data_IF_415634832843
#
_entry.id   IF_415634832843
#
_cell.length_a   1.000
_cell.length_b   1.000
_cell.length_c   1.000
_cell.angle_alpha   90.00
_cell.angle_beta   90.00
_cell.angle_gamma   90.00
#
_symmetry.space_group_name_H-M   'P 1'
#
loop_
_entity.id
_entity.type
_entity.pdbx_description
1 polymer ?
#
# COMPACT_ATOMS: atom_id res chain seq x y z
N UNK A 1 -14.31 -2.99 -27.25
CA UNK A 1 -13.02 -3.13 -26.10
C UNK A 1 -13.06 -2.44 -24.99
N UNK A 2 -14.30 -1.80 -24.83
CA UNK A 2 -14.94 -0.79 -23.90
C UNK A 2 -15.50 -1.91 -22.59
N UNK A 3 -16.06 -2.68 -22.94
CA UNK A 3 -16.73 -3.67 -21.93
C UNK A 3 -16.49 -4.87 -21.35
N UNK A 4 -15.18 -5.09 -22.00
CA UNK A 4 -14.17 -5.99 -20.82
C UNK A 4 -13.79 -5.60 -19.80
N UNK A 5 -13.19 -4.15 -19.68
CA UNK A 5 -12.66 -3.22 -18.45
C UNK A 5 -13.95 -3.34 -17.15
N UNK A 6 -14.97 -3.17 -17.79
CA UNK A 6 -15.95 -3.40 -16.57
C UNK A 6 -16.27 -4.63 -15.76
N UNK A 7 -15.82 -5.82 -16.72
CA UNK A 7 -16.33 -7.12 -15.78
C UNK A 7 -15.09 -6.91 -14.88
N UNK A 8 -13.87 -6.51 -15.12
CA UNK A 8 -13.01 -6.80 -13.69
C UNK A 8 -13.35 -5.78 -12.97
N UNK A 9 -13.83 -4.90 -12.91
CA UNK A 9 -14.33 -4.10 -11.74
C UNK A 9 -15.07 -4.47 -10.64
N UNK A 10 -16.03 -4.95 -11.24
CA UNK A 10 -17.12 -6.13 -10.83
C UNK A 10 -16.99 -7.05 -9.60
N UNK A 11 -15.70 -7.82 -9.94
CA UNK A 11 -15.03 -8.83 -9.32
C UNK A 11 -14.43 -8.83 -8.37
N UNK A 12 -13.83 -7.33 -7.88
CA UNK A 12 -13.40 -6.81 -6.72
C UNK A 12 -13.54 -7.30 -5.21
N UNK A 13 -15.23 -6.70 -5.19
CA UNK A 13 -15.98 -7.63 -4.37
C UNK A 13 -15.95 -8.87 -4.13
N UNK A 14 -15.13 -9.93 -4.52
CA UNK A 14 -14.78 -11.22 -3.68
C UNK A 14 -13.34 -11.31 -3.53
N UNK A 15 -12.91 -10.82 -2.52
CA UNK A 15 -11.48 -10.69 -1.96
C UNK A 15 -11.84 -11.21 -0.31
N UNK A 16 -11.02 -12.62 0.39
CA UNK A 16 -11.12 -13.01 1.16
C UNK A 16 -10.32 -12.36 2.72
N UNK A 17 -10.85 -12.52 3.74
CA UNK A 17 -10.41 -12.10 5.18
C UNK A 17 -8.99 -11.69 4.97
N UNK A 18 -8.81 -10.58 5.51
CA UNK A 18 -7.82 -10.31 6.36
C UNK A 18 -7.13 -11.77 7.16
N UNK A 19 -6.49 -12.50 6.79
CA UNK A 19 -5.11 -13.40 7.17
C UNK A 19 -4.26 -13.54 6.10
N UNK A 20 -3.37 -11.79 6.79
CA UNK A 20 -1.51 -12.27 6.46
C UNK A 20 -0.58 -13.29 6.82
N UNK A 21 -1.64 -13.81 8.25
CA UNK A 21 -1.19 -14.36 9.01
C UNK A 21 -0.79 -15.78 8.94
N UNK A 22 -0.63 -16.01 7.36
CA UNK A 22 -0.30 -17.69 7.05
C UNK A 22 1.19 -17.05 6.65
N UNK A 23 2.47 -17.45 8.07
CA UNK A 23 3.60 -17.49 8.08
C UNK A 23 3.90 -18.59 7.01
N UNK A 24 3.23 -19.07 6.25
CA UNK A 24 3.84 -20.35 5.31
C UNK A 24 3.49 -19.45 3.92
N UNK A 25 4.65 -19.21 3.50
CA UNK A 25 4.56 -19.09 1.80
C UNK A 25 5.76 -17.50 1.23
N UNK A 26 6.89 -16.82 2.56
CA UNK A 26 7.39 -16.15 2.33
C UNK A 26 8.60 -16.84 2.01
N UNK A 27 8.82 -17.22 0.35
CA UNK A 27 9.85 -18.36 0.32
C UNK A 27 10.95 -17.27 -0.33
N UNK A 28 10.94 -16.04 -1.51
CA UNK A 28 11.87 -15.48 -2.06
C UNK A 28 11.15 -14.51 -2.74
N UNK A 29 12.13 -13.85 -4.27
CA UNK A 29 11.54 -12.72 -4.93
C UNK A 29 10.28 -13.10 -5.71
N UNK A 30 9.83 -14.23 -5.70
CA UNK A 30 8.57 -14.27 -6.41
C UNK A 30 7.31 -13.59 -5.77
N UNK A 31 7.30 -14.62 -4.19
CA UNK A 31 6.23 -14.17 -3.17
C UNK A 31 6.49 -12.48 -2.64
N UNK A 32 7.94 -12.30 -2.76
CA UNK A 32 8.12 -10.46 -2.81
C UNK A 32 6.97 -9.12 -4.04
N UNK A 33 7.25 -9.98 -4.89
CA UNK A 33 6.67 -9.52 -6.23
C UNK A 33 4.93 -9.73 -6.14
N UNK A 34 4.71 -10.70 -5.70
CA UNK A 34 3.21 -11.30 -5.94
C UNK A 34 2.20 -10.67 -4.27
N UNK A 35 3.39 -10.40 -3.59
CA UNK A 35 2.48 -9.60 -2.22
C UNK A 35 1.70 -8.20 -2.68
N UNK A 36 2.18 -7.50 -2.92
CA UNK A 36 1.86 -6.19 -2.98
C UNK A 36 0.81 -6.49 -4.46
N UNK A 37 0.59 -7.21 -5.57
CA UNK A 37 -0.29 -7.85 -6.50
C UNK A 37 -1.47 -8.21 -6.04
N UNK A 38 -1.31 -9.04 -4.96
CA UNK A 38 -2.49 -10.00 -4.68
C UNK A 38 -3.39 -9.56 -3.36
N UNK A 39 -2.11 -8.93 -2.71
CA UNK A 39 -2.58 -7.84 -1.80
C UNK A 39 -3.77 -6.89 -1.78
N UNK A 40 -5.51 -6.61 -1.63
CA UNK A 40 -6.30 -5.88 -2.19
C UNK A 40 -6.12 -4.43 -2.48
N UNK A 41 -6.02 -4.39 -0.81
CA UNK A 41 -5.86 -2.67 -0.23
C UNK A 41 -4.22 -1.85 -0.47
N UNK A 42 -3.29 -3.14 -0.79
CA UNK A 42 -2.09 -2.67 -1.12
C UNK A 42 -2.15 -2.35 -3.11
N UNK A 43 -2.50 -3.43 -3.73
CA UNK A 43 -2.67 -3.18 -5.55
C UNK A 43 -3.59 -1.79 -5.43
N UNK A 44 -4.85 -1.08 -4.47
CA UNK A 44 -5.69 0.00 -4.95
C UNK A 44 -4.60 1.10 -4.43
N UNK A 45 -4.28 1.37 -3.38
CA UNK A 45 -3.15 1.90 -2.97
C UNK A 45 -2.06 2.74 -3.72
N UNK A 46 -1.51 1.14 -4.28
CA UNK A 46 -0.26 1.67 -5.38
C UNK A 46 -0.51 2.20 -6.40
N UNK A 47 -1.34 1.26 -7.04
CA UNK A 47 -2.12 1.85 -8.63
C UNK A 47 -2.76 3.24 -8.22
N UNK A 48 -3.39 3.54 -7.02
CA UNK A 48 -3.78 5.12 -6.69
C UNK A 48 -3.33 6.23 -6.89
N UNK A 49 -2.01 6.04 -6.43
CA UNK A 49 -0.66 6.71 -6.45
C UNK A 49 -0.11 6.79 -7.83
N UNK A 50 -0.22 5.73 -8.47
CA UNK A 50 0.34 6.46 -9.86
C UNK A 50 -0.46 7.00 -10.75
N UNK A 51 -1.80 6.64 -10.51
CA UNK A 51 -3.24 7.33 -10.94
C UNK A 51 -2.93 8.92 -11.09
N UNK A 52 -3.20 9.38 -9.33
CA UNK A 52 -2.80 10.98 -9.13
C UNK A 52 -1.83 11.74 -9.41
N UNK A 53 -0.60 10.63 -9.66
CA UNK A 53 0.34 11.71 -10.18
C UNK A 53 0.55 11.90 -12.03
N UNK A 54 0.24 11.71 -12.52
CA UNK A 54 -0.84 11.25 -13.63
C UNK A 54 -1.36 12.67 -13.96
N UNK A 55 -2.59 12.40 -12.84
CA UNK A 55 -3.71 13.18 -12.80
C UNK A 55 -3.08 14.85 -12.48
N UNK A 56 -2.13 14.86 -11.62
CA UNK A 56 -1.22 16.26 -11.13
C UNK A 56 -0.47 16.38 -12.52
N UNK A 57 0.50 15.48 -13.03
CA UNK A 57 1.37 15.69 -14.49
C UNK A 57 2.28 16.69 -14.25
N UNK A 58 3.02 17.08 -15.22
CA UNK A 58 4.45 17.67 -14.87
C UNK A 58 5.65 16.60 -14.23
N UNK A 59 6.45 17.38 -13.08
CA UNK A 59 7.19 16.09 -12.57
C UNK A 59 6.60 15.47 -11.73
N UNK A 60 5.31 15.65 -11.28
CA UNK A 60 4.97 15.06 -10.77
C UNK A 60 4.64 13.20 -10.94
N UNK A 61 4.06 13.13 -12.10
CA UNK A 61 4.30 11.76 -12.27
C UNK A 61 5.71 10.83 -12.06
N UNK A 62 6.69 10.86 -11.74
CA UNK A 62 8.31 10.82 -11.56
C UNK A 62 7.69 11.18 -10.13
N UNK A 63 7.90 12.02 -9.12
CA UNK A 63 8.46 12.49 -7.63
C UNK A 63 7.27 12.02 -6.66
N UNK A 64 6.39 11.59 -7.34
CA UNK A 64 5.08 11.19 -6.47
C UNK A 64 5.47 9.60 -6.14
N UNK A 65 5.37 8.37 -7.23
CA UNK A 65 5.93 7.66 -6.85
C UNK A 65 6.97 7.36 -6.49
N UNK A 66 8.03 7.96 -6.48
CA UNK A 66 9.63 7.81 -6.06
C UNK A 66 9.35 8.23 -4.97
N UNK A 67 9.10 8.82 -4.47
CA UNK A 67 9.04 9.48 -2.78
C UNK A 67 7.77 8.40 -2.16
N UNK A 68 6.59 7.64 -2.63
CA UNK A 68 6.58 6.25 -2.08
C UNK A 68 7.61 5.71 -1.84
N UNK A 69 7.92 5.02 -2.97
CA UNK A 69 9.06 4.07 -2.94
C UNK A 69 9.83 4.14 -1.66
N UNK A 70 10.32 5.45 -2.12
CA UNK A 70 11.76 5.60 -1.25
C UNK A 70 11.85 5.94 0.96
N UNK A 71 10.44 6.61 0.52
CA UNK A 71 9.92 6.32 2.24
C UNK A 71 9.16 5.20 2.71
N UNK A 72 8.91 4.56 1.94
CA UNK A 72 8.65 2.92 2.11
C UNK A 72 9.79 2.36 2.17
N UNK A 73 10.80 2.41 1.42
CA UNK A 73 12.28 1.54 2.07
C UNK A 73 12.42 1.93 3.32
N UNK A 74 12.25 3.42 3.77
CA UNK A 74 12.79 3.75 4.85
C UNK A 74 12.20 3.43 6.28
N UNK A 75 10.80 2.69 5.58
CA UNK A 75 9.62 2.52 6.56
C UNK A 75 10.04 0.96 6.75
N UNK A 76 10.42 0.25 5.68
CA UNK A 76 10.21 -1.12 5.60
C UNK A 76 11.76 -1.67 6.29
N UNK A 77 12.95 -0.87 6.14
CA UNK A 77 14.21 -0.87 7.07
C UNK A 77 13.61 -1.08 8.92
N UNK A 78 12.90 0.18 9.44
CA UNK A 78 12.45 0.53 10.13
C UNK A 78 11.72 -0.70 11.27
N UNK A 79 11.06 -1.43 10.45
CA UNK A 79 9.89 -2.43 10.59
C UNK A 79 11.20 -3.65 10.56
N UNK A 80 11.92 -4.25 9.94
CA UNK A 80 12.96 -4.84 10.04
C UNK A 80 13.51 -4.72 11.33
N UNK A 81 14.21 -3.66 11.68
CA UNK A 81 14.81 -3.50 12.81
C UNK A 81 14.29 -3.54 13.97
N UNK A 82 12.62 -3.36 13.98
CA UNK A 82 12.05 -3.69 14.66
C UNK A 82 11.85 -4.96 15.64
N UNK A 83 11.09 -5.73 14.32
CA UNK A 83 11.10 -7.26 14.78
C UNK A 83 12.28 -7.88 14.89
N UNK A 84 13.81 -7.86 14.47
CA UNK A 84 14.68 -7.98 14.59
C UNK A 84 15.39 -7.94 16.09
N UNK A 85 14.75 -6.54 16.75
CA UNK A 85 15.04 -6.37 18.23
C UNK A 85 14.28 -7.05 18.92
N UNK A 86 13.04 -7.37 19.01
CA UNK A 86 11.93 -7.97 19.79
C UNK A 86 12.43 -9.84 19.53
N UNK A 87 12.87 -10.17 18.45
CA UNK A 87 13.61 -11.04 18.48
C UNK A 87 14.79 -11.55 19.79
N UNK A 88 15.17 -10.35 19.77
CA UNK A 88 16.19 -11.09 20.42
C UNK A 88 15.93 -10.28 22.08
N UNK A 89 15.06 -9.91 22.60
CA UNK A 89 14.65 -9.56 24.08
C UNK A 89 13.40 -11.39 24.26
N UNK A 90 12.76 -11.82 23.58
CA UNK A 90 12.08 -12.70 24.10
C UNK A 90 12.83 -14.09 24.59
N UNK A 91 14.24 -14.10 23.94
CA UNK A 91 15.45 -14.64 24.48
C UNK A 91 15.73 -14.09 26.32
N UNK A 92 15.53 -12.92 26.58
CA UNK A 92 16.00 -12.54 27.49
C UNK A 92 14.92 -12.38 29.03
N UNK A 93 13.82 -12.51 28.10
CA UNK A 93 12.33 -11.76 29.02
C UNK A 93 11.56 -13.18 29.72
N UNK A 94 12.21 -14.14 30.20
CA UNK A 94 11.40 -14.74 30.91
C UNK A 94 11.51 -14.85 32.39
N UNK A 95 11.55 -13.42 32.67
CA UNK A 95 11.76 -13.02 34.13
C UNK A 95 10.94 -11.19 33.89
N UNK A 96 9.84 -11.62 34.81
CA UNK A 96 9.53 -9.70 34.68
C UNK A 96 8.07 -9.16 33.97
N UNK A 97 6.78 -9.28 34.44
CA UNK A 97 6.45 -8.44 33.90
C UNK A 97 5.69 -8.04 32.01
N UNK A 98 4.87 -9.15 31.86
CA UNK A 98 4.81 -8.97 30.45
C UNK A 98 3.89 -7.90 29.53
N UNK A 99 2.46 -7.36 30.69
CA UNK A 99 1.47 -6.68 30.39
C UNK A 99 1.35 -5.25 29.64
N UNK A 100 2.54 -4.51 29.83
CA UNK A 100 2.36 -3.18 29.93
C UNK A 100 3.70 -2.62 28.40
N UNK A 101 3.98 -3.50 28.18
CA UNK A 101 4.81 -3.26 26.94
C UNK A 101 4.06 -3.77 25.50
N UNK A 102 3.25 -4.46 25.70
CA UNK A 102 2.27 -5.31 24.56
C UNK A 102 1.62 -3.82 23.90
N UNK A 103 0.64 -3.04 24.94
CA UNK A 103 -0.05 -1.67 24.86
C UNK A 103 0.62 -0.92 24.03
N UNK A 104 1.89 -0.83 23.74
CA UNK A 104 2.29 -0.01 22.71
C UNK A 104 2.45 -0.46 21.42
N UNK A 105 2.90 -1.59 21.48
CA UNK A 105 3.08 -1.99 20.47
C UNK A 105 1.64 -2.43 19.30
N UNK A 106 1.17 -2.64 19.71
CA UNK A 106 -0.19 -3.16 19.55
C UNK A 106 -1.54 -1.91 19.10
N UNK A 107 -0.89 -0.45 19.29
CA UNK A 107 -1.23 0.51 19.36
C UNK A 107 -0.77 0.82 18.38
N UNK A 108 0.58 0.75 18.08
CA UNK A 108 1.17 1.06 16.94
C UNK A 108 1.16 0.48 15.61
N UNK A 109 1.00 -0.99 15.64
CA UNK A 109 0.31 -1.74 14.58
C UNK A 109 -1.25 -1.60 13.80
N UNK A 110 -1.88 -1.14 15.33
CA UNK A 110 -3.16 -0.35 14.88
C UNK A 110 -3.22 1.20 13.77
N UNK A 111 -2.10 1.92 14.26
CA UNK A 111 -1.82 2.92 14.01
C UNK A 111 -1.88 2.74 12.27
N UNK A 112 -0.39 1.58 12.16
CA UNK A 112 0.00 1.53 11.17
C UNK A 112 -1.01 1.36 10.01
N UNK A 113 -1.84 0.06 10.14
CA UNK A 113 -3.07 -0.26 9.23
C UNK A 113 -4.22 0.92 9.41
N UNK A 114 -4.54 1.49 10.36
CA UNK A 114 -5.51 3.00 10.01
C UNK A 114 -4.46 3.78 8.75
N UNK A 115 -3.48 3.98 8.40
CA UNK A 115 -2.68 4.45 7.73
C UNK A 115 -3.04 3.89 6.53
N UNK A 116 -3.08 2.40 6.32
CA UNK A 116 -2.97 1.83 5.23
C UNK A 116 -4.26 1.96 4.55
N UNK A 117 -5.22 1.97 5.35
CA UNK A 117 -6.69 1.60 5.18
C UNK A 117 -6.98 3.32 4.15
N UNK A 118 -6.73 4.22 5.48
CA UNK A 118 -6.55 5.60 5.15
C UNK A 118 -6.27 6.05 3.65
N UNK A 119 -4.81 5.37 3.49
CA UNK A 119 -4.18 5.39 2.03
C UNK A 119 -5.45 5.00 0.80
N UNK A 120 -6.19 3.96 1.29
CA UNK A 120 -6.84 3.83 -0.19
C UNK A 120 -8.05 4.71 -0.06
N UNK A 121 -8.58 4.84 1.64
CA UNK A 121 -9.72 6.23 1.33
C UNK A 121 -9.39 7.65 0.45
N UNK A 122 -8.15 7.75 0.87
CA UNK A 122 -7.94 9.42 0.47
C UNK A 122 -7.21 9.66 -0.80
N UNK A 123 -6.47 8.12 -1.56
CA UNK A 123 -6.47 8.16 -2.73
C UNK A 123 -7.51 8.41 -3.52
N UNK A 124 -8.00 7.17 -3.60
CA UNK A 124 -9.24 7.16 -4.19
C UNK A 124 -10.20 8.10 -4.23
N UNK A 125 -10.37 9.15 -3.22
CA UNK A 125 -11.22 10.28 -3.08
C UNK A 125 -10.21 11.60 -4.16
N UNK A 126 -9.10 11.20 -4.06
CA UNK A 126 -8.40 12.34 -4.67
C UNK A 126 -8.25 12.05 -6.26
N UNK A 127 -8.61 10.56 -6.81
CA UNK A 127 -8.67 10.02 -7.92
C UNK A 127 -10.07 10.63 -8.40
N UNK A 128 -11.14 10.49 -7.11
CA UNK A 128 -12.70 10.95 -7.61
C UNK A 128 -13.11 12.53 -7.74
N UNK A 129 -12.21 13.24 -6.99
CA UNK A 129 -12.10 14.47 -7.62
C UNK A 129 -11.69 15.10 -8.76
N UNK A 130 -10.71 14.35 -8.97
CA UNK A 130 -9.96 15.10 -10.65
C UNK A 130 -10.11 16.52 -10.89
N UNK A 131 -9.35 17.07 -9.76
CA UNK A 131 -8.65 18.30 -9.79
C UNK A 131 -7.28 18.07 -9.30
N UNK A 132 -6.10 19.08 -9.78
CA UNK A 132 -5.02 19.35 -9.72
C UNK A 132 -5.02 19.81 -8.03
N UNK A 133 -4.93 18.43 -7.17
CA UNK A 133 -4.62 18.90 -5.76
C UNK A 133 -2.66 19.54 -5.82
N UNK A 134 -2.97 20.30 -5.08
CA UNK A 134 -1.49 20.89 -4.15
C UNK A 134 -0.76 19.79 -4.08
N UNK A 135 0.41 19.91 -5.02
CA UNK A 135 1.86 18.76 -5.17
C UNK A 135 2.16 18.30 -3.42
N UNK A 136 2.54 19.43 -2.63
CA UNK A 136 3.08 19.22 -1.20
C UNK A 136 2.29 18.39 -0.59
N UNK A 137 0.94 18.46 -0.88
CA UNK A 137 -0.61 17.89 0.27
C UNK A 137 -0.45 16.25 0.05
N UNK A 138 -0.04 15.82 -1.60
CA UNK A 138 0.00 14.72 -2.18
C UNK A 138 1.31 13.71 -1.46
N UNK A 139 2.27 15.22 -1.54
CA UNK A 139 3.38 14.56 -0.64
C UNK A 139 3.72 13.75 0.49
N UNK A 140 2.88 15.00 0.99
CA UNK A 140 2.96 14.73 2.70
C UNK A 140 1.77 13.54 2.80
N UNK A 141 0.92 13.15 2.17
CA UNK A 141 0.27 12.52 2.23
C UNK A 141 0.88 10.75 1.54
N UNK A 142 1.35 10.88 0.60
CA UNK A 142 2.33 9.48 0.44
C UNK A 142 3.21 9.57 0.61
N UNK A 143 4.08 10.34 1.65
CA UNK A 143 5.39 10.13 2.32
C UNK A 143 4.78 9.30 3.80
N UNK A 144 3.32 9.82 4.79
CA UNK A 144 3.18 8.84 5.62
C UNK A 144 2.16 7.71 4.95
N UNK A 145 1.42 7.39 4.07
CA UNK A 145 1.18 5.89 3.35
C UNK A 145 2.57 4.96 2.84
N UNK A 146 3.28 5.46 2.37
CA UNK A 146 4.73 5.26 2.18
C UNK A 146 5.26 4.62 3.34
N UNK A 147 5.39 4.99 4.55
CA UNK A 147 5.96 4.79 5.96
C UNK A 147 5.03 3.70 6.28
N UNK A 148 3.54 3.92 6.42
CA UNK A 148 2.79 3.07 6.85
C UNK A 148 3.12 1.34 6.16
N UNK A 149 3.06 1.22 4.78
CA UNK A 149 3.15 0.17 4.22
C UNK A 149 4.44 -0.35 4.30
N UNK A 150 5.42 0.30 4.24
CA UNK A 150 7.04 0.03 4.39
C UNK A 150 7.10 -0.73 5.95
N UNK A 151 6.83 0.24 6.77
CA UNK A 151 6.88 -0.44 8.54
C UNK A 151 6.02 -1.83 8.81
N UNK A 152 4.68 -1.87 8.22
CA UNK A 152 4.02 -3.54 8.19
C UNK A 152 4.55 -3.83 7.36
N UNK A 153 5.10 -4.44 6.21
CA UNK A 153 5.90 -5.35 5.58
C UNK A 153 7.23 -5.60 6.04
N UNK A 154 8.34 -4.09 6.17
CA UNK A 154 9.19 -4.64 7.13
C UNK A 154 9.04 -5.56 8.30
N UNK A 155 7.94 -5.52 8.83
CA UNK A 155 7.62 -6.51 10.31
C UNK A 155 7.54 -8.20 10.20
N UNK A 156 7.18 -8.24 8.48
CA UNK A 156 6.77 -9.48 8.18
C UNK A 156 8.10 -10.06 7.34
N UNK A 157 8.59 -9.04 6.98
CA UNK A 157 10.20 -9.39 5.86
C UNK A 157 11.10 -10.54 6.93
N UNK A 158 11.28 -10.17 8.03
CA UNK A 158 12.55 -11.16 8.95
C UNK A 158 11.65 -12.56 8.98
N UNK A 159 10.59 -12.80 8.65
CA UNK A 159 10.04 -14.68 8.76
C UNK A 159 10.11 -14.94 7.53
N UNK A 160 10.82 -14.07 6.02
CA UNK A 160 10.70 -15.02 4.99
C UNK A 160 11.92 -15.98 4.63
N UNK A 161 12.38 -16.88 3.91
CA UNK A 161 13.62 -17.57 4.06
C UNK A 161 14.57 -16.79 3.29
N UNK A 162 14.36 -16.28 2.57
CA UNK A 162 15.38 -15.05 1.88
C UNK A 162 14.80 -13.46 1.99
N UNK A 163 15.15 -12.45 2.99
CA UNK A 163 14.28 -11.37 3.22
C UNK A 163 15.11 -10.40 2.35
N UNK A 164 16.07 -10.24 1.78
CA UNK A 164 16.57 -9.66 0.67
C UNK A 164 16.18 -9.89 -0.62
N UNK A 165 15.71 -11.30 -1.25
CA UNK A 165 15.49 -11.33 -2.20
C UNK A 165 14.04 -11.01 -2.03
N UNK A 166 12.93 -11.05 -1.17
CA UNK A 166 11.65 -10.59 -0.81
C UNK A 166 11.43 -9.22 -1.21
N UNK A 167 12.13 -8.38 -0.19
CA UNK A 167 12.65 -6.94 -0.37
C UNK A 167 12.79 -6.67 -1.86
N UNK A 168 13.26 -6.99 -2.43
CA UNK A 168 13.88 -6.92 -4.17
C UNK A 168 12.45 -7.01 -4.31
N UNK A 169 11.77 -8.34 -4.85
CA UNK A 169 10.76 -8.27 -4.91
C UNK A 169 9.85 -7.66 -5.01
N UNK A 170 8.98 -7.02 -3.74
CA UNK A 170 8.19 -6.55 -2.96
C UNK A 170 8.76 -5.07 -3.86
N UNK A 171 9.76 -4.78 -3.75
CA UNK A 171 10.35 -3.07 -3.87
C UNK A 171 10.03 -2.99 -5.46
N UNK A 172 10.29 -3.89 -6.45
CA UNK A 172 9.67 -4.21 -7.84
C UNK A 172 8.33 -4.40 -8.14
N UNK A 173 7.80 -5.10 -7.60
CA UNK A 173 6.42 -4.78 -7.62
C UNK A 173 5.81 -3.85 -7.45
N UNK A 174 5.97 -3.33 -6.21
CA UNK A 174 5.69 -1.75 -5.53
C UNK A 174 5.64 -0.61 -7.12
N UNK A 175 7.02 -0.52 -7.62
CA UNK A 175 7.62 0.23 -8.20
C UNK A 175 6.43 -0.13 -9.76
N UNK A 176 6.36 -1.48 -10.04
CA UNK A 176 5.78 -1.98 -11.22
C UNK A 176 4.32 -1.14 -11.22
N UNK A 177 3.26 -1.51 -10.24
CA UNK A 177 1.97 -0.87 -9.82
C UNK A 177 2.01 0.67 -10.29
N UNK A 178 2.61 1.40 -9.42
CA UNK A 178 2.64 2.93 -9.33
C UNK A 178 3.05 3.21 -11.34
N UNK A 179 3.95 2.53 -11.76
CA UNK A 179 4.11 3.23 -13.15
C UNK A 179 2.50 2.67 -14.02
N UNK A 180 2.18 1.53 -13.46
CA UNK A 180 0.58 1.06 -14.17
C UNK A 180 -0.30 1.76 -13.75
N UNK A 181 -0.14 2.44 -12.37
CA UNK A 181 -0.83 3.34 -12.42
C UNK A 181 -0.87 4.75 -13.20
N UNK A 182 0.07 5.22 -13.16
CA UNK A 182 0.75 6.33 -14.00
C UNK A 182 0.11 6.04 -15.19
N UNK A 183 0.99 4.91 -16.12
CA UNK A 183 0.01 4.45 -17.53
C UNK A 183 -1.92 4.66 -17.54
N UNK A 184 -2.34 3.72 -16.63
CA UNK A 184 -4.03 4.26 -16.56
C UNK A 184 -4.13 5.53 -16.38
N UNK A 185 -3.96 6.87 -15.72
CA UNK A 185 -3.84 8.10 -15.89
C UNK A 185 -4.07 8.78 -16.60
N UNK A 186 -2.42 8.67 -17.10
CA UNK A 186 -2.45 8.87 -18.42
C UNK A 186 -2.31 8.74 -20.00
N UNK A 187 -3.77 7.87 -19.95
CA UNK A 187 -4.53 7.62 -21.06
C UNK A 187 -5.93 8.06 -20.39
N UNK A 188 -6.36 7.67 -19.56
CA UNK A 188 -7.76 8.39 -19.03
C UNK A 188 -7.82 9.21 -19.56
N UNK A 189 -7.24 10.16 -18.78
CA UNK A 189 -6.89 11.77 -19.04
C UNK A 189 -7.28 12.15 -20.71
N UNK A 190 -7.46 11.33 -21.42
CA UNK A 190 -7.20 11.82 -22.93
C UNK A 190 -8.95 11.95 -23.76
N UNK A 191 -9.88 11.75 -22.73
CA UNK A 191 -11.47 12.21 -23.20
C UNK A 191 -12.12 11.88 -21.72
N UNK A 192 -13.42 13.02 -22.39
CA UNK A 192 -14.00 13.02 -21.03
C UNK A 192 -14.72 11.54 -20.42
N UNK A 193 -15.07 10.82 -21.49
CA UNK A 193 -15.56 9.54 -21.19
C UNK A 193 -14.52 8.87 -19.96
N UNK A 194 -13.52 8.85 -20.42
CA UNK A 194 -12.66 8.19 -19.74
C UNK A 194 -12.15 8.68 -18.66
N UNK A 195 -12.08 9.87 -18.21
CA UNK A 195 -11.87 10.69 -16.96
C UNK A 195 -13.32 10.59 -15.91
N UNK A 196 -14.56 10.75 -16.32
CA UNK A 196 -15.74 10.33 -15.72
C UNK A 196 -15.46 8.73 -15.20
N UNK A 197 -14.94 8.10 -16.04
CA UNK A 197 -15.09 5.89 -15.77
C UNK A 197 -13.76 6.42 -14.41
N UNK A 198 -13.04 7.14 -14.47
CA UNK A 198 -11.39 6.91 -13.76
C UNK A 198 -12.49 7.74 -12.24
N UNK A 199 -12.94 8.35 -12.53
CA UNK A 199 -13.76 9.14 -10.86
C UNK A 199 -14.58 8.16 -10.48
N UNK A 200 -15.36 7.32 -11.20
CA UNK A 200 -16.23 6.38 -10.41
C UNK A 200 -15.39 5.43 -10.07
N UNK A 201 -14.49 4.74 -10.81
CA UNK A 201 -13.12 3.57 -9.97
C UNK A 201 -12.67 4.62 -8.85
N UNK A 202 -12.58 5.67 -8.43
CA UNK A 202 -11.72 6.25 -7.56
C UNK A 202 -12.82 6.23 -6.23
N UNK A 203 -14.13 6.50 -6.51
CA UNK A 203 -14.95 6.50 -5.73
C UNK A 203 -15.46 4.96 -4.87
N UNK A 204 -15.33 4.41 -5.77
CA UNK A 204 -15.34 2.66 -5.26
C UNK A 204 -14.02 2.17 -4.65
N UNK A 205 -13.01 3.01 -5.02
CA UNK A 205 -12.03 2.60 -3.90
C UNK A 205 -11.80 3.31 -2.73
N UNK A 206 -12.78 4.45 -2.53
CA UNK A 206 -12.70 5.06 -1.47
C UNK A 206 -14.12 4.07 -0.68
N UNK A 207 -15.00 3.94 -0.93
CA UNK A 207 -16.39 3.06 -0.65
C UNK A 207 -15.74 1.54 0.42
N UNK A 208 -14.49 0.91 -1.16
CA UNK A 208 -13.57 0.13 -0.45
C UNK A 208 -12.97 0.06 0.94
N UNK A 209 -11.87 1.51 0.83
CA UNK A 209 -11.13 1.45 2.15
C UNK A 209 -12.63 1.95 3.23
N UNK A 210 -13.14 2.51 3.15
CA UNK A 210 -14.46 2.56 4.13
C UNK A 210 -14.90 1.18 4.69
N UNK A 211 -15.25 0.22 3.95
CA UNK A 211 -15.48 -0.96 4.30
C UNK A 211 -14.76 -1.93 4.91
N UNK A 212 -13.65 -1.97 4.49
CA UNK A 212 -11.80 -2.08 5.65
C UNK A 212 -11.82 -1.67 6.88
N UNK A 213 -12.60 -0.36 7.39
CA UNK A 213 -12.49 0.00 8.52
C UNK A 213 -13.16 -1.31 9.62
N UNK A 214 -14.43 -1.76 8.90
CA UNK A 214 -15.06 -2.64 9.58
C UNK A 214 -14.73 -4.25 9.61
N UNK A 215 -13.81 -4.30 8.82
CA UNK A 215 -13.04 -5.75 9.00
C UNK A 215 -11.84 -5.62 10.18
N UNK A 216 -11.61 -4.59 10.59
CA UNK A 216 -10.67 -4.76 11.64
C UNK A 216 -11.20 -4.39 12.93
#
# INVERSE_FOLDING_TARGET
MLNKFFIFLFFIFFSSSLNAHTFTGMVGFYDGISHPVLGIDHFLAMVSVGIVSAQIGGRAIWTVPSTFVFIMIIGGILGITAELNKGLDEQVISLSEIESVNFLADYIYMLIEIGIILSVILLGLAIAIDKKLPVNLIMIFVGIFGFCHGTAHGLEMPWASNPILFALGFASGTATLHLFGVGIGHFALKTSISSILLRIVGIFFAVYGFYLIFQF
#
